data_IF_990749524235
#
_entry.id   IF_990749524235
#
_cell.length_a   1.000
_cell.length_b   1.000
_cell.length_c   1.000
_cell.angle_alpha   90.00
_cell.angle_beta   90.00
_cell.angle_gamma   90.00
#
_symmetry.space_group_name_H-M   'P 1'
#
loop_
_entity.id
_entity.type
_entity.pdbx_description
1 polymer ?
#
# COMPACT_ATOMS: atom_id res chain seq x y z
N UNK A 1 -10.87 -7.96 35.46
CA UNK A 1 -10.03 -6.84 35.75
C UNK A 1 -9.85 -6.18 34.88
N UNK A 2 -10.52 -5.11 34.33
CA UNK A 2 -10.27 -4.00 33.48
C UNK A 2 -8.67 -3.28 33.06
N UNK A 3 -8.52 -3.88 32.19
CA UNK A 3 -7.26 -2.95 31.51
C UNK A 3 -7.79 -2.07 31.07
N UNK A 4 -7.70 -0.63 31.42
CA UNK A 4 -7.75 0.29 30.89
C UNK A 4 -6.71 0.66 29.81
N UNK A 5 -7.49 0.71 28.61
CA UNK A 5 -6.45 1.67 27.74
C UNK A 5 -6.06 3.01 28.03
N UNK A 6 -5.47 3.59 28.53
CA UNK A 6 -5.11 5.15 28.88
C UNK A 6 -5.63 5.77 27.54
N UNK A 7 -6.57 6.94 27.20
CA UNK A 7 -6.78 7.71 26.70
C UNK A 7 -5.65 8.43 26.62
N UNK A 8 -4.42 8.90 26.05
CA UNK A 8 -4.04 9.70 25.29
C UNK A 8 -4.59 10.95 24.15
N UNK A 9 -5.42 11.49 25.27
CA UNK A 9 -5.52 13.07 24.88
C UNK A 9 -4.52 13.46 23.66
N UNK A 10 -4.31 13.91 22.73
CA UNK A 10 -2.94 14.22 22.30
C UNK A 10 -2.28 13.79 20.83
N UNK A 11 -3.30 13.60 20.15
CA UNK A 11 -2.78 12.45 18.57
C UNK A 11 -1.96 13.46 18.32
N UNK A 12 -0.28 13.03 18.37
CA UNK A 12 1.08 13.77 17.86
C UNK A 12 1.27 13.41 16.34
N UNK A 13 0.95 13.68 15.73
CA UNK A 13 1.37 14.19 14.31
C UNK A 13 2.54 13.87 13.85
N UNK A 14 3.08 13.85 13.51
CA UNK A 14 4.92 13.93 12.78
C UNK A 14 4.58 14.09 11.34
N UNK A 15 5.37 15.28 11.70
CA UNK A 15 5.72 15.77 10.00
C UNK A 15 7.13 15.52 9.39
N UNK A 16 7.36 14.14 8.74
CA UNK A 16 8.75 14.04 8.53
C UNK A 16 8.87 15.05 6.51
N UNK A 17 9.07 16.26 6.97
CA UNK A 17 9.70 17.04 6.18
C UNK A 17 11.27 16.90 5.37
N UNK A 18 11.80 15.79 4.83
CA UNK A 18 13.16 16.25 4.39
C UNK A 18 13.35 17.37 3.48
N UNK A 19 13.69 18.66 3.57
CA UNK A 19 13.80 19.73 3.03
C UNK A 19 15.07 19.64 1.79
N UNK A 20 14.53 19.92 0.28
CA UNK A 20 15.41 19.78 -0.40
C UNK A 20 16.81 21.15 -0.07
N UNK A 21 17.48 20.89 -0.55
CA UNK A 21 18.95 21.77 -0.17
C UNK A 21 18.51 23.04 -1.26
N UNK A 22 17.73 23.43 -2.13
CA UNK A 22 17.01 24.31 -2.79
C UNK A 22 15.82 24.56 -2.28
N UNK A 23 15.86 26.03 -0.96
CA UNK A 23 14.50 26.15 -0.44
C UNK A 23 13.15 26.63 -1.36
N UNK A 24 13.32 27.35 -2.85
CA UNK A 24 12.90 27.75 -3.97
C UNK A 24 11.69 26.27 -4.32
N UNK A 25 12.50 25.33 -4.01
CA UNK A 25 11.61 23.76 -4.37
C UNK A 25 10.86 23.39 -3.47
N UNK A 26 10.69 23.90 -2.26
CA UNK A 26 10.07 23.53 -1.18
C UNK A 26 8.71 24.46 -1.11
N UNK A 27 8.86 25.83 -2.25
CA UNK A 27 7.70 26.60 -1.81
C UNK A 27 6.05 26.33 -2.20
N UNK A 28 5.89 25.79 -2.97
CA UNK A 28 4.69 24.88 -3.62
C UNK A 28 3.94 24.00 -2.41
N UNK A 29 4.95 23.29 -1.93
CA UNK A 29 4.31 22.44 -0.88
C UNK A 29 4.24 23.07 0.40
N UNK A 30 4.68 23.96 0.72
CA UNK A 30 5.29 24.83 1.87
C UNK A 30 3.46 25.81 1.59
N UNK A 31 3.60 26.27 0.75
CA UNK A 31 2.33 26.95 0.72
C UNK A 31 1.04 26.20 0.91
N UNK A 32 1.02 24.88 0.49
CA UNK A 32 -0.20 23.92 0.34
C UNK A 32 0.04 22.85 1.98
N UNK A 33 1.06 23.19 2.39
CA UNK A 33 1.31 22.07 4.02
C UNK A 33 1.02 22.73 4.82
N UNK A 34 1.77 23.95 4.98
CA UNK A 34 1.77 24.83 6.31
C UNK A 34 0.56 25.40 6.79
N UNK A 35 0.08 25.93 5.81
CA UNK A 35 -1.55 26.63 6.06
C UNK A 35 -2.75 25.33 6.98
N UNK A 36 -2.85 23.90 6.41
CA UNK A 36 -3.32 23.00 6.46
C UNK A 36 -2.65 22.70 7.90
N UNK A 37 -1.93 22.59 7.97
CA UNK A 37 -1.66 22.33 9.58
C UNK A 37 -1.45 23.28 10.35
N UNK A 38 -1.24 24.37 10.07
CA UNK A 38 -2.08 25.60 10.69
C UNK A 38 -3.77 25.55 11.40
N UNK A 39 -4.11 25.48 10.90
CA UNK A 39 -5.91 24.52 10.76
C UNK A 39 -5.67 23.72 12.16
N UNK A 40 -5.10 22.37 11.44
CA UNK A 40 -4.96 21.29 12.68
C UNK A 40 -4.60 21.82 13.81
N UNK A 41 -3.61 22.42 13.89
CA UNK A 41 -3.35 23.16 15.60
C UNK A 41 -4.22 23.93 16.12
N UNK A 42 -4.97 24.55 15.27
CA UNK A 42 -6.20 25.64 15.93
C UNK A 42 -7.06 24.52 16.21
N UNK A 43 -7.55 23.15 15.85
CA UNK A 43 -8.73 22.27 16.21
C UNK A 43 -8.00 21.42 17.22
N UNK A 44 -7.02 21.95 17.69
CA UNK A 44 -6.21 20.82 18.55
C UNK A 44 -5.04 19.88 18.75
N UNK A 45 -4.85 19.39 17.48
CA UNK A 45 -3.92 18.79 17.29
C UNK A 45 -2.52 19.32 17.48
N UNK A 46 -1.52 18.78 17.72
CA UNK A 46 -0.28 19.03 17.93
C UNK A 46 0.40 18.55 17.04
N UNK A 47 1.42 18.51 16.09
CA UNK A 47 2.58 18.48 15.68
C UNK A 47 3.91 18.45 15.45
N UNK A 48 5.00 17.93 15.40
CA UNK A 48 6.20 17.91 15.42
C UNK A 48 6.84 18.02 13.81
N UNK A 49 7.58 18.68 13.56
CA UNK A 49 8.48 18.86 12.02
C UNK A 49 9.85 18.45 12.02
N UNK A 50 10.31 17.51 11.28
CA UNK A 50 10.97 16.87 11.35
C UNK A 50 11.60 17.11 9.74
N UNK A 51 12.62 18.19 9.70
CA UNK A 51 13.59 18.44 8.63
C UNK A 51 14.54 17.83 7.74
N UNK A 52 15.07 17.31 9.08
CA UNK A 52 16.77 16.52 8.66
C UNK A 52 16.72 15.50 9.48
N UNK A 53 17.07 13.97 8.73
CA UNK A 53 16.76 12.85 9.42
C UNK A 53 17.89 12.63 10.12
N UNK A 54 19.43 13.39 10.66
CA UNK A 54 19.99 13.73 11.09
C UNK A 54 19.63 13.81 12.48
N UNK A 55 18.05 14.75 12.83
CA UNK A 55 17.79 15.05 14.03
C UNK A 55 16.81 13.87 14.73
N UNK A 56 16.49 12.38 13.74
CA UNK A 56 15.85 11.55 14.67
C UNK A 56 16.00 10.49 15.31
N UNK A 57 15.58 10.88 16.37
CA UNK A 57 15.99 9.99 17.43
C UNK A 57 15.36 8.66 17.69
N UNK A 58 15.87 7.50 18.16
CA UNK A 58 14.93 5.85 18.38
C UNK A 58 13.16 6.68 18.98
N UNK A 59 12.71 6.24 18.94
CA UNK A 59 11.50 6.46 19.40
C UNK A 59 10.14 7.24 18.44
N UNK A 60 11.14 8.24 18.07
CA UNK A 60 10.06 9.36 17.43
C UNK A 60 8.52 8.93 16.12
N UNK A 61 9.33 8.16 15.73
CA UNK A 61 8.27 7.49 15.23
C UNK A 61 7.04 6.45 15.35
N UNK A 62 8.10 5.83 16.56
CA UNK A 62 6.69 4.33 16.66
C UNK A 62 5.65 4.74 17.76
N UNK A 63 4.67 4.16 16.75
CA UNK A 63 3.11 4.53 17.38
C UNK A 63 2.58 5.65 17.01
N UNK A 64 3.11 6.81 15.82
CA UNK A 64 2.49 8.08 15.23
C UNK A 64 1.74 8.04 14.45
N UNK A 65 1.15 9.17 13.96
CA UNK A 65 0.02 9.87 12.68
C UNK A 65 1.43 10.39 12.16
N UNK A 66 1.87 9.78 10.98
CA UNK A 66 2.87 10.33 10.03
C UNK A 66 2.62 10.74 8.86
N UNK A 67 3.11 11.93 8.58
CA UNK A 67 3.24 12.20 6.86
C UNK A 67 4.35 13.27 7.02
N UNK A 68 4.82 11.69 5.75
CA UNK A 68 5.82 11.92 4.59
C UNK A 68 5.84 13.09 3.66
N UNK A 69 6.39 14.53 3.83
CA UNK A 69 6.77 15.20 2.65
C UNK A 69 7.62 15.31 1.72
N UNK A 70 7.54 14.99 0.79
CA UNK A 70 8.62 15.34 -0.23
C UNK A 70 8.89 16.06 -1.45
N UNK A 71 9.74 17.01 -1.38
CA UNK A 71 9.78 17.57 -2.73
C UNK A 71 10.96 17.02 -3.47
N UNK A 72 10.56 17.13 -4.55
CA UNK A 72 11.81 16.53 -5.73
C UNK A 72 11.89 17.53 -6.46
N UNK A 73 13.51 17.50 -7.16
CA UNK A 73 14.07 18.35 -8.21
C UNK A 73 13.45 17.71 -9.47
N UNK A 74 13.79 18.30 -10.91
CA UNK A 74 13.44 17.68 -12.10
C UNK A 74 13.76 16.24 -12.28
N UNK A 75 14.65 16.17 -11.98
CA UNK A 75 15.36 15.02 -11.90
C UNK A 75 15.33 13.69 -11.14
N UNK A 76 13.91 14.13 -9.85
CA UNK A 76 13.59 13.15 -9.12
C UNK A 76 14.21 12.90 -8.08
N UNK A 77 15.33 13.98 -7.45
CA UNK A 77 16.51 13.82 -6.09
C UNK A 77 15.72 14.78 -5.43
N UNK A 78 15.74 14.06 -4.21
CA UNK A 78 15.85 15.07 -2.81
C UNK A 78 16.92 13.69 -1.83
N UNK A 79 17.98 14.69 -1.36
CA UNK A 79 19.05 13.55 -0.52
C UNK A 79 18.67 13.17 0.49
N UNK A 80 17.97 14.19 1.50
CA UNK A 80 17.73 13.71 2.41
C UNK A 80 16.64 12.70 2.65
N UNK A 81 15.70 12.28 1.64
CA UNK A 81 14.88 11.27 1.12
C UNK A 81 16.00 9.76 1.55
N UNK A 82 16.79 9.92 0.41
CA UNK A 82 17.62 8.27 0.64
C UNK A 82 18.23 8.31 1.80
N UNK A 83 18.71 9.31 2.84
CA UNK A 83 18.90 9.09 4.28
C UNK A 83 17.73 9.05 5.07
N UNK A 84 16.32 8.77 4.46
CA UNK A 84 15.44 8.19 5.42
C UNK A 84 15.37 7.00 5.15
N UNK A 85 15.48 6.58 3.90
CA UNK A 85 15.35 5.07 3.72
C UNK A 85 16.10 4.36 3.97
N UNK A 86 17.84 4.71 4.51
CA UNK A 86 18.78 4.38 4.83
C UNK A 86 18.43 4.55 6.60
N UNK A 87 17.83 5.24 7.00
CA UNK A 87 17.50 4.64 8.36
C UNK A 87 16.41 4.04 9.04
N UNK A 88 15.22 3.88 7.89
CA UNK A 88 14.32 2.51 7.87
C UNK A 88 14.62 1.70 8.15
N UNK A 89 15.62 1.06 6.97
CA UNK A 89 16.60 0.23 6.85
C UNK A 89 17.57 -0.37 8.07
N UNK A 90 18.47 1.11 8.82
CA UNK A 90 19.30 0.46 10.25
C UNK A 90 18.43 0.67 11.49
N UNK A 91 17.09 0.92 11.34
CA UNK A 91 16.14 0.79 12.24
C UNK A 91 15.20 -0.28 12.28
N UNK A 92 15.26 -1.40 12.14
CA UNK A 92 13.91 -2.10 12.17
C UNK A 92 13.25 -2.32 13.73
N UNK A 93 12.08 -1.75 13.21
CA UNK A 93 10.03 -1.40 13.54
C UNK A 93 10.80 -0.32 14.19
N UNK A 94 11.63 0.60 13.59
CA UNK A 94 10.92 1.92 14.16
C UNK A 94 9.90 2.83 13.93
N UNK A 95 9.22 2.14 12.49
CA UNK A 95 7.62 2.71 12.27
C UNK A 95 6.25 1.30 13.11
N UNK A 96 6.66 0.91 13.98
CA UNK A 96 6.24 0.07 14.65
C UNK A 96 4.72 0.50 14.98
N UNK A 97 3.35 0.51 14.91
CA UNK A 97 2.18 1.03 15.14
C UNK A 97 1.94 2.20 14.87
N UNK A 98 2.73 2.93 13.79
CA UNK A 98 2.35 3.89 13.43
C UNK A 98 1.32 3.68 11.71
N UNK A 99 0.93 4.71 11.66
CA UNK A 99 -0.14 5.09 10.51
C UNK A 99 0.45 6.64 9.51
N UNK A 100 1.06 6.17 7.83
CA UNK A 100 1.70 7.16 7.11
C UNK A 100 0.91 7.31 6.21
N UNK A 101 0.98 8.63 5.89
CA UNK A 101 0.51 9.64 4.84
C UNK A 101 1.77 9.87 3.99
N UNK A 102 1.79 9.82 2.37
CA UNK A 102 2.74 10.33 1.60
C UNK A 102 2.51 11.47 0.66
N UNK A 103 3.18 12.93 1.05
CA UNK A 103 3.23 13.45 -0.39
C UNK A 103 4.28 14.12 -0.91
N UNK A 104 3.55 13.90 -1.77
CA UNK A 104 5.19 14.00 -3.08
C UNK A 104 4.97 14.89 -4.08
N UNK A 105 6.39 16.07 -3.72
CA UNK A 105 5.65 17.50 -4.80
C UNK A 105 6.70 17.50 -5.73
N UNK A 106 7.04 17.15 -7.09
CA UNK A 106 8.26 17.33 -7.93
C UNK A 106 7.98 18.05 -9.15
N UNK A 107 8.77 18.79 -9.57
CA UNK A 107 9.43 19.60 -10.23
C UNK A 107 8.66 19.27 -11.55
N UNK A 108 8.90 17.88 -11.84
CA UNK A 108 8.56 17.31 -13.17
C UNK A 108 7.34 16.32 -13.61
N UNK A 109 7.23 16.00 -14.42
CA UNK A 109 5.94 14.77 -14.56
C UNK A 109 6.59 13.83 -14.25
N UNK A 110 7.62 13.55 -14.09
CA UNK A 110 8.46 11.84 -13.78
C UNK A 110 8.84 11.74 -12.13
N UNK A 111 8.74 10.64 -12.00
CA UNK A 111 9.39 10.20 -10.67
C UNK A 111 8.61 10.03 -9.55
N UNK A 112 7.75 10.82 -9.34
CA UNK A 112 7.29 10.75 -7.64
C UNK A 112 6.39 9.75 -7.45
N UNK A 113 5.57 9.08 -8.53
CA UNK A 113 5.02 7.50 -8.41
C UNK A 113 6.14 6.64 -7.63
N UNK A 114 7.20 6.87 -8.58
CA UNK A 114 8.39 5.87 -8.29
C UNK A 114 9.10 5.66 -7.27
N UNK A 115 9.24 7.30 -6.42
CA UNK A 115 9.37 7.10 -5.23
C UNK A 115 8.73 7.09 -4.09
N UNK A 116 7.35 7.79 -4.20
CA UNK A 116 6.23 6.97 -3.05
C UNK A 116 6.27 5.39 -3.04
N UNK A 117 6.35 4.96 -3.98
CA UNK A 117 5.98 3.21 -3.82
C UNK A 117 7.35 3.16 -3.14
N UNK A 118 8.59 3.55 -3.39
CA UNK A 118 9.50 2.55 -2.40
C UNK A 118 10.00 3.09 -1.40
N UNK A 119 9.38 4.52 -0.80
CA UNK A 119 9.21 5.41 0.34
C UNK A 119 7.77 4.10 1.34
N UNK A 120 6.72 4.26 0.58
CA UNK A 120 5.87 3.35 0.98
C UNK A 120 6.40 1.87 1.48
N UNK A 121 6.88 1.01 0.50
CA UNK A 121 7.64 -0.21 0.84
C UNK A 121 8.54 -0.01 1.93
N UNK A 122 9.55 0.75 2.38
CA UNK A 122 10.58 0.80 3.16
C UNK A 122 10.23 1.00 4.17
N UNK A 123 9.15 2.38 4.72
CA UNK A 123 8.30 2.04 5.77
C UNK A 123 7.43 1.16 6.27
N UNK A 124 6.94 0.73 5.31
CA UNK A 124 6.14 -0.51 5.78
C UNK A 124 6.90 -1.56 6.17
N UNK A 125 8.00 -1.88 5.73
CA UNK A 125 8.97 -3.09 5.79
C UNK A 125 9.45 -3.09 7.23
N UNK A 126 9.32 -1.21 8.03
CA UNK A 126 10.24 -0.87 9.29
C UNK A 126 9.00 -0.79 10.00
N UNK A 127 7.37 -0.70 9.57
CA UNK A 127 6.36 -1.07 10.82
C UNK A 127 5.34 -0.06 10.50
N UNK A 128 5.40 0.39 9.28
CA UNK A 128 4.35 1.45 9.21
C UNK A 128 3.13 0.65 8.09
N UNK A 129 1.56 1.07 8.67
CA UNK A 129 0.72 0.70 8.02
C UNK A 129 0.69 1.91 6.83
N UNK A 130 -0.57 2.06 6.08
CA UNK A 130 -0.55 3.07 5.30
C UNK A 130 -2.14 2.49 5.11
N UNK A 131 -3.11 3.96 4.95
CA UNK A 131 -4.48 3.78 4.66
C UNK A 131 -4.43 3.49 3.01
N UNK A 132 -5.91 3.45 2.70
CA UNK A 132 -6.02 2.91 1.72
C UNK A 132 -6.44 4.71 0.04
N UNK A 133 -5.40 4.39 -0.38
CA UNK A 133 -5.11 5.57 -1.09
C UNK A 133 -4.15 6.67 -0.34
N UNK A 134 -3.11 6.36 0.28
CA UNK A 134 -2.20 7.25 1.10
C UNK A 134 -1.26 8.32 0.70
N UNK A 135 -1.36 8.39 -0.72
CA UNK A 135 -0.63 9.44 -1.51
C UNK A 135 -1.22 10.03 -2.25
N UNK A 136 -0.51 11.38 -2.08
CA UNK A 136 -0.95 13.33 -2.98
C UNK A 136 0.27 13.24 -3.58
N UNK A 137 -0.10 13.50 -4.46
CA UNK A 137 1.17 13.64 -6.19
C UNK A 137 0.89 14.80 -6.45
N UNK A 138 1.92 15.76 -6.93
CA UNK A 138 1.67 16.76 -7.38
C UNK A 138 2.64 16.76 -8.17
N UNK A 139 2.28 16.82 -9.54
CA UNK A 139 3.72 16.59 -10.75
C UNK A 139 4.03 17.96 -10.74
N UNK A 140 5.12 19.01 -11.90
CA UNK A 140 5.48 19.75 -12.14
C UNK A 140 4.08 20.57 -12.73
N UNK A 141 3.59 19.95 -13.84
CA UNK A 141 2.53 21.20 -14.03
C UNK A 141 0.73 20.66 -13.49
N UNK A 142 0.65 19.90 -12.31
CA UNK A 142 -0.04 19.43 -11.84
C UNK A 142 -1.66 19.00 -12.68
N UNK A 143 -0.98 18.51 -13.82
CA UNK A 143 -1.72 18.21 -14.28
C UNK A 143 -2.28 16.80 -14.27
N UNK A 144 -2.08 15.45 -13.36
CA UNK A 144 -2.66 14.76 -12.51
C UNK A 144 -3.72 14.99 -11.88
N UNK A 145 -4.01 16.69 -11.36
CA UNK A 145 -5.20 16.87 -10.72
C UNK A 145 -6.40 17.48 -11.39
N UNK A 146 -5.97 17.42 -13.51
CA UNK A 146 -7.25 17.81 -14.10
C UNK A 146 -8.46 17.52 -13.92
N UNK A 147 -8.61 15.92 -14.05
CA UNK A 147 -9.59 15.01 -13.74
C UNK A 147 -10.34 15.80 -12.61
N UNK A 148 -9.98 15.63 -11.48
CA UNK A 148 -11.21 16.28 -10.05
C UNK A 148 -10.72 17.70 -10.35
N UNK A 149 -10.47 18.59 -10.77
CA UNK A 149 -10.44 20.07 -11.17
C UNK A 149 -11.54 20.23 -12.28
N UNK A 150 -11.99 19.35 -13.31
CA UNK A 150 -13.23 19.02 -13.84
C UNK A 150 -14.72 18.72 -13.11
N UNK A 151 -14.11 17.50 -12.47
CA UNK A 151 -14.74 17.42 -11.56
C UNK A 151 -16.16 18.47 -10.65
N UNK A 152 -15.10 19.16 -10.10
CA UNK A 152 -15.04 20.07 -8.66
C UNK A 152 -15.45 21.53 -9.35
N UNK A 153 -14.75 22.12 -10.55
CA UNK A 153 -15.00 23.31 -11.19
C UNK A 153 -14.09 24.23 -10.16
N UNK A 154 -12.78 23.60 -9.20
CA UNK A 154 -11.80 23.82 -9.04
C UNK A 154 -10.63 24.07 -9.63
N UNK A 155 -9.59 24.84 -9.65
CA UNK A 155 -8.58 25.05 -9.99
C UNK A 155 -6.98 24.11 -9.50
N UNK A 156 -6.54 23.02 -10.31
CA UNK A 156 -5.53 21.98 -9.67
C UNK A 156 -4.69 22.43 -8.70
N UNK A 157 -4.19 23.61 -8.14
CA UNK A 157 -3.99 24.07 -7.27
C UNK A 157 -4.58 23.93 -5.78
N UNK A 158 -5.98 24.32 -6.19
CA UNK A 158 -7.12 24.27 -5.13
C UNK A 158 -7.48 22.54 -4.75
N UNK A 159 -6.85 21.96 -5.67
CA UNK A 159 -7.35 20.27 -5.70
C UNK A 159 -6.21 19.78 -4.87
N UNK A 160 -4.79 20.15 -5.25
CA UNK A 160 -3.82 19.81 -4.67
C UNK A 160 -4.10 19.65 -2.82
N UNK A 161 -4.91 21.19 -2.39
CA UNK A 161 -4.97 21.41 -0.86
C UNK A 161 -5.99 21.03 -0.62
N UNK A 162 -6.80 20.57 -1.28
CA UNK A 162 -7.78 19.52 -0.49
C UNK A 162 -7.83 18.65 -0.36
N UNK A 163 -6.57 17.85 -1.27
CA UNK A 163 -6.24 16.25 -1.33
C UNK A 163 -5.41 16.32 -0.55
N UNK A 164 -4.74 17.00 -0.21
CA UNK A 164 -3.82 17.35 1.33
C UNK A 164 -4.12 17.52 3.00
N UNK A 165 -5.24 17.73 2.77
CA UNK A 165 -6.07 18.14 3.65
C UNK A 165 -7.07 17.02 4.50
N UNK A 166 -7.48 16.38 2.93
CA UNK A 166 -8.19 14.79 3.35
C UNK A 166 -7.07 13.57 3.36
N UNK A 167 -5.79 14.26 3.27
CA UNK A 167 -5.10 12.73 3.34
C UNK A 167 -4.41 13.32 4.95
N UNK A 168 -4.14 14.32 5.38
CA UNK A 168 -4.22 14.53 6.71
C UNK A 168 -5.25 13.98 7.75
N UNK A 169 -6.71 14.54 7.47
CA UNK A 169 -7.36 13.69 8.19
C UNK A 169 -7.72 12.05 8.17
N UNK A 170 -7.59 11.47 6.69
CA UNK A 170 -7.32 10.48 6.64
C UNK A 170 -6.60 9.15 7.40
N UNK A 171 -4.99 9.51 7.64
CA UNK A 171 -4.38 9.69 8.78
C UNK A 171 -4.76 9.62 10.27
N UNK A 172 -4.59 10.98 10.48
CA UNK A 172 -5.60 10.87 11.75
C UNK A 172 -6.01 10.18 12.22
N UNK A 173 -7.54 9.77 11.43
CA UNK A 173 -8.85 9.18 11.73
C UNK A 173 -8.53 7.53 11.76
N UNK A 174 -7.47 7.44 11.22
CA UNK A 174 -7.36 5.74 10.89
C UNK A 174 -7.67 4.64 12.29
N UNK A 175 -8.60 3.84 11.65
CA UNK A 175 -8.84 2.80 12.78
C UNK A 175 -8.76 1.91 11.64
N UNK A 176 -8.51 0.88 12.33
CA UNK A 176 -8.66 -0.84 11.77
C UNK A 176 -9.98 -1.20 11.94
N UNK A 177 -10.32 -1.81 10.33
CA UNK A 177 -11.45 -2.17 10.29
C UNK A 177 -11.35 -3.95 11.02
N UNK A 178 -13.15 -4.10 10.99
CA UNK A 178 -12.88 -5.79 11.82
C UNK A 178 -13.00 -6.51 11.21
N UNK A 179 -12.88 -7.96 11.40
CA UNK A 179 -13.14 -9.02 10.46
C UNK A 179 -14.59 -9.27 10.56
N UNK A 180 -14.88 -9.62 9.53
CA UNK A 180 -16.53 -9.97 8.95
C UNK A 180 -16.73 -11.27 9.07
N UNK A 181 -15.87 -12.56 9.36
CA UNK A 181 -16.09 -13.68 9.64
C UNK A 181 -16.80 -13.82 10.25
N UNK A 182 -17.34 -15.23 10.44
CA UNK A 182 -17.79 -15.61 12.18
C UNK A 182 -16.85 -16.03 13.31
N UNK A 183 -17.44 -15.91 14.43
CA UNK A 183 -16.63 -15.55 15.60
C UNK A 183 -15.10 -14.83 15.49
N UNK A 184 -15.10 -13.46 14.39
CA UNK A 184 -14.08 -12.74 14.50
C UNK A 184 -12.53 -13.37 13.72
N UNK A 185 -13.13 -14.33 12.61
CA UNK A 185 -12.49 -14.90 11.43
C UNK A 185 -12.19 -14.08 10.45
N UNK A 186 -10.74 -14.10 9.93
CA UNK A 186 -10.50 -13.02 8.46
C UNK A 186 -11.32 -14.12 7.51
N UNK A 187 -11.99 -13.65 6.64
CA UNK A 187 -11.88 -14.37 4.97
C UNK A 187 -10.86 -13.05 4.38
N UNK A 188 -10.29 -14.38 3.92
CA UNK A 188 -9.23 -14.59 2.93
C UNK A 188 -8.98 -14.64 1.44
N UNK A 189 -8.79 -14.10 0.93
CA UNK A 189 -8.55 -14.34 -1.02
C UNK A 189 -7.05 -14.39 -1.14
N UNK A 190 -6.91 -15.66 -1.33
CA UNK A 190 -5.72 -15.66 -2.01
C UNK A 190 -5.56 -16.07 -3.68
N UNK A 191 -5.07 -15.47 -3.85
CA UNK A 191 -4.89 -15.63 -5.74
C UNK A 191 -3.48 -15.60 -6.05
N UNK A 192 -3.28 -17.07 -6.72
CA UNK A 192 -2.27 -17.56 -7.41
C UNK A 192 -2.28 -17.54 -8.92
N UNK A 193 -1.10 -17.56 -9.55
CA UNK A 193 -1.04 -18.15 -11.19
C UNK A 193 -0.67 -19.90 -11.03
N UNK A 194 0.16 -20.40 -10.38
CA UNK A 194 1.20 -21.19 -10.40
C UNK A 194 0.18 -22.73 -10.36
N UNK A 195 0.95 -23.29 -11.26
CA UNK A 195 0.65 -24.87 -12.00
C UNK A 195 1.37 -26.12 -11.64
N UNK A 196 2.09 -25.98 -10.76
CA UNK A 196 3.39 -26.64 -10.53
C UNK A 196 3.39 -27.11 -8.96
N UNK A 197 3.17 -28.32 -8.76
CA UNK A 197 3.58 -28.76 -7.25
C UNK A 197 4.93 -28.30 -6.56
N UNK A 198 5.60 -28.11 -7.65
CA UNK A 198 7.18 -27.80 -6.89
C UNK A 198 7.19 -26.02 -6.49
N UNK A 199 6.57 -25.17 -7.18
CA UNK A 199 6.60 -24.06 -6.86
C UNK A 199 6.83 -23.47 -5.47
N UNK A 200 7.71 -22.79 -5.43
CA UNK A 200 8.44 -21.80 -4.57
C UNK A 200 7.69 -21.28 -3.52
N UNK A 201 6.82 -20.77 -3.85
CA UNK A 201 5.73 -19.30 -3.84
C UNK A 201 4.80 -20.17 -3.01
N UNK A 202 4.00 -21.16 -4.05
CA UNK A 202 2.89 -22.13 -3.13
C UNK A 202 3.52 -22.64 -2.23
N UNK A 203 4.38 -23.33 -2.06
CA UNK A 203 4.91 -24.35 -0.63
C UNK A 203 5.58 -23.25 0.20
N UNK A 204 5.71 -22.04 -0.06
CA UNK A 204 5.57 -21.00 1.30
C UNK A 204 4.29 -20.47 1.47
N UNK A 205 3.49 -20.17 0.51
CA UNK A 205 2.24 -20.09 0.89
C UNK A 205 1.29 -21.12 2.05
N UNK A 206 1.72 -22.20 1.62
CA UNK A 206 1.34 -23.32 1.94
C UNK A 206 1.61 -23.65 3.62
N UNK A 207 3.13 -23.00 4.10
CA UNK A 207 3.28 -22.93 5.01
C UNK A 207 2.75 -21.23 6.46
N UNK A 208 3.02 -20.51 5.57
CA UNK A 208 1.91 -19.20 6.13
C UNK A 208 0.79 -20.22 6.42
N UNK A 209 -0.10 -20.77 5.61
CA UNK A 209 -1.69 -21.26 5.68
C UNK A 209 -1.54 -21.82 6.95
N UNK A 210 -0.97 -22.26 7.11
CA UNK A 210 -0.71 -23.54 8.19
C UNK A 210 -0.95 -22.85 10.10
N UNK A 211 -0.25 -21.40 9.58
CA UNK A 211 -0.57 -20.42 11.18
C UNK A 211 -1.43 -19.80 11.02
N UNK A 212 -2.33 -19.77 9.54
CA UNK A 212 -3.86 -19.06 9.94
C UNK A 212 -4.97 -19.95 10.20
N UNK A 213 -4.62 -21.57 10.50
CA UNK A 213 -5.93 -22.44 10.48
C UNK A 213 -7.08 -21.84 11.24
N UNK A 214 -6.74 -21.46 12.18
CA UNK A 214 -7.64 -21.23 13.67
C UNK A 214 -8.07 -20.05 13.50
N UNK A 215 -7.54 -19.12 12.62
CA UNK A 215 -8.43 -17.63 12.86
C UNK A 215 -8.53 -17.04 11.61
N UNK A 216 -8.72 -17.87 10.33
CA UNK A 216 -8.75 -17.88 9.37
C UNK A 216 -9.65 -18.29 8.39
N UNK A 217 -10.77 -17.86 7.29
CA UNK A 217 -11.18 -18.70 6.46
C UNK A 217 -10.79 -18.07 4.93
N UNK A 218 -9.90 -19.01 4.55
CA UNK A 218 -9.09 -19.14 3.42
C UNK A 218 -9.68 -19.77 2.03
N UNK A 219 -10.44 -18.55 0.88
CA UNK A 219 -10.35 -19.26 -0.09
C UNK A 219 -9.32 -18.89 -1.33
N UNK A 220 -9.04 -19.79 -1.96
CA UNK A 220 -7.80 -20.08 -2.79
C UNK A 220 -8.48 -19.85 -4.38
N UNK A 221 -7.96 -19.08 -4.99
CA UNK A 221 -8.49 -18.96 -6.61
C UNK A 221 -6.77 -18.63 -7.36
N UNK A 222 -7.09 -19.97 -8.67
CA UNK A 222 -5.91 -20.13 -9.41
C UNK A 222 -5.99 -18.82 -10.58
N UNK A 223 -5.72 -18.00 -11.02
CA UNK A 223 -5.71 -17.48 -12.10
C UNK A 223 -4.61 -18.04 -13.56
N UNK A 224 -4.28 -19.16 -13.09
CA UNK A 224 -3.48 -20.16 -14.28
C UNK A 224 -3.23 -19.80 -15.53
N UNK A 225 -2.54 -20.66 -16.28
CA UNK A 225 -2.88 -19.92 -18.00
C UNK A 225 -4.09 -20.63 -18.81
N UNK A 226 -4.95 -19.59 -19.82
CA UNK A 226 -6.13 -20.07 -20.16
C UNK A 226 -7.52 -19.87 -19.33
N UNK A 227 -7.38 -19.47 -18.00
CA UNK A 227 -8.53 -19.06 -17.15
C UNK A 227 -8.60 -17.57 -16.84
N UNK A 228 -7.75 -16.33 -17.40
CA UNK A 228 -7.68 -15.08 -17.37
C UNK A 228 -7.69 -14.94 -19.09
N UNK A 229 -8.38 -13.99 -18.83
CA UNK A 229 -7.54 -13.09 -20.25
C UNK A 229 -7.56 -11.35 -19.48
N UNK A 230 -6.78 -10.72 -19.80
CA UNK A 230 -6.42 -9.23 -19.38
C UNK A 230 -7.75 -8.34 -20.19
N UNK A 231 -7.62 -7.31 -19.15
CA UNK A 231 -8.56 -6.30 -19.55
C UNK A 231 -8.08 -5.59 -21.02
N UNK A 232 -9.76 -5.64 -21.65
CA UNK A 232 -9.54 -4.86 -22.95
C UNK A 232 -9.70 -3.64 -23.18
N UNK A 233 -9.69 -2.67 -21.92
CA UNK A 233 -9.74 -1.23 -21.93
C UNK A 233 -11.55 -0.50 -22.42
N UNK A 234 -12.46 -0.96 -21.63
CA UNK A 234 -13.36 -0.65 -22.03
C UNK A 234 -13.81 0.95 -21.61
N UNK A 235 -14.87 1.54 -22.32
CA UNK A 235 -15.49 2.99 -21.67
C UNK A 235 -15.59 2.97 -20.83
N UNK A 236 -15.80 4.06 -20.07
CA UNK A 236 -16.09 4.11 -18.37
C UNK A 236 -17.43 3.68 -18.37
N UNK A 237 -18.84 4.10 -18.99
CA UNK A 237 -20.08 3.66 -18.62
C UNK A 237 -20.21 2.20 -19.18
N UNK A 238 -19.46 1.73 -20.09
CA UNK A 238 -19.61 0.25 -20.41
C UNK A 238 -19.22 -0.39 -19.01
N UNK A 239 -17.59 -0.18 -18.71
CA UNK A 239 -17.19 -0.74 -17.65
C UNK A 239 -17.81 -0.13 -15.91
N UNK A 240 -18.17 0.89 -15.72
CA UNK A 240 -18.86 1.21 -14.57
C UNK A 240 -20.42 0.09 -14.52
N UNK A 241 -20.96 0.10 -15.82
CA UNK A 241 -22.67 -0.57 -15.77
C UNK A 241 -22.10 -2.03 -15.36
N UNK A 242 -20.99 -2.33 -16.21
CA UNK A 242 -21.39 -3.92 -15.27
C UNK A 242 -20.05 -4.20 -13.66
N UNK A 243 -19.26 -3.48 -13.49
CA UNK A 243 -19.09 -3.04 -12.51
C UNK A 243 -19.90 -3.00 -11.53
N UNK A 244 -21.19 -2.19 -11.10
CA UNK A 244 -22.10 -2.08 -10.24
C UNK A 244 -22.53 -2.87 -9.63
N UNK A 245 -22.77 -4.17 -11.09
CA UNK A 245 -23.57 -5.58 -10.87
C UNK A 245 -22.55 -6.37 -10.09
N UNK A 246 -21.47 -6.10 -9.50
CA UNK A 246 -20.22 -6.87 -9.29
C UNK A 246 -19.52 -8.19 -10.40
N UNK A 247 -19.97 -7.36 -12.04
CA UNK A 247 -19.48 -7.87 -13.34
C UNK A 247 -18.24 -7.41 -14.44
N UNK A 248 -17.98 -8.19 -15.36
CA UNK A 248 -16.94 -7.41 -16.04
C UNK A 248 -17.71 -8.51 -17.82
N UNK A 249 -18.10 -6.98 -18.55
CA UNK A 249 -18.36 -7.74 -19.91
C UNK A 249 -17.76 -9.27 -20.43
N UNK A 250 -16.76 -9.47 -19.96
CA UNK A 250 -16.18 -10.29 -20.60
C UNK A 250 -15.65 -11.49 -19.99
N UNK A 251 -16.75 -11.73 -18.60
CA UNK A 251 -16.88 -12.79 -17.64
C UNK A 251 -16.14 -13.57 -17.43
N UNK A 252 -16.21 -14.88 -17.40
CA UNK A 252 -15.15 -15.95 -16.81
C UNK A 252 -14.72 -16.21 -15.72
N UNK A 253 -13.66 -16.39 -14.83
CA UNK A 253 -13.14 -16.78 -13.63
C UNK A 253 -13.16 -15.35 -12.80
N UNK A 254 -12.98 -14.41 -13.37
CA UNK A 254 -13.20 -13.03 -12.63
C UNK A 254 -14.59 -12.66 -11.90
N UNK A 255 -15.74 -13.00 -12.89
CA UNK A 255 -16.79 -12.61 -12.49
C UNK A 255 -17.59 -13.93 -12.03
N UNK A 256 -17.06 -14.62 -12.10
CA UNK A 256 -17.49 -16.43 -11.84
C UNK A 256 -17.06 -16.53 -10.51
N UNK A 257 -15.40 -15.89 -9.81
CA UNK A 257 -15.14 -16.93 -8.99
C UNK A 257 -14.45 -15.18 -7.87
N UNK A 258 -13.63 -14.62 -9.07
CA UNK A 258 -12.94 -13.70 -8.05
C UNK A 258 -14.07 -12.75 -7.31
N UNK A 259 -14.87 -12.20 -7.88
CA UNK A 259 -15.53 -10.74 -7.55
C UNK A 259 -16.23 -11.40 -6.59
N UNK A 260 -16.94 -12.35 -6.52
CA UNK A 260 -17.92 -12.79 -5.59
C UNK A 260 -16.86 -12.51 -3.93
N UNK A 261 -15.66 -13.71 -4.43
CA UNK A 261 -14.49 -14.09 -3.34
C UNK A 261 -14.14 -12.71 -2.61
N UNK A 262 -13.70 -11.78 -3.85
CA UNK A 262 -12.89 -10.18 -2.82
C UNK A 262 -14.03 -9.13 -2.66
N UNK A 263 -15.14 -9.56 -2.84
CA UNK A 263 -16.77 -8.76 -2.08
C UNK A 263 -16.76 -9.22 -0.64
N UNK A 264 -16.44 -10.49 -1.17
CA UNK A 264 -16.52 -10.89 0.66
C UNK A 264 -15.41 -10.68 1.99
N UNK A 265 -14.55 -10.69 0.93
CA UNK A 265 -12.92 -10.87 1.76
C UNK A 265 -12.70 -10.04 2.57
N UNK A 266 -12.08 -9.71 3.48
CA UNK A 266 -11.20 -8.66 4.79
C UNK A 266 -10.13 -8.57 4.28
N UNK A 267 -9.37 -9.70 3.21
CA UNK A 267 -7.99 -9.37 2.59
C UNK A 267 -7.81 -10.25 1.81
N UNK A 268 -6.36 -9.80 0.98
CA UNK A 268 -6.06 -10.39 -0.03
C UNK A 268 -5.18 -10.83 -0.02
N UNK A 269 -4.33 -11.99 -0.45
CA UNK A 269 -2.92 -12.47 -0.11
C UNK A 269 -2.83 -12.74 -1.68
N UNK A 270 -1.64 -11.77 -2.59
CA UNK A 270 -0.94 -11.83 -3.46
C UNK A 270 0.36 -12.95 -3.68
N UNK A 271 -0.42 -14.23 -4.11
CA UNK A 271 1.05 -15.63 -4.00
C UNK A 271 1.78 -15.40 -5.46
N UNK A 272 2.39 -14.49 -5.49
CA UNK A 272 3.47 -14.04 -6.89
C UNK A 272 5.11 -14.16 -6.96
N UNK A 273 5.02 -15.16 -7.86
CA UNK A 273 6.43 -15.48 -8.35
C UNK A 273 7.14 -13.95 -8.91
N UNK A 274 8.25 -13.93 -8.78
CA UNK A 274 8.90 -13.07 -9.40
C UNK A 274 9.52 -13.14 -10.91
N UNK A 275 9.20 -12.74 -11.86
CA UNK A 275 9.21 -13.05 -13.11
C UNK A 275 9.69 -11.60 -14.02
N UNK A 276 11.05 -12.05 -14.33
CA UNK A 276 11.42 -10.76 -15.16
C UNK A 276 11.47 -9.60 -14.09
N UNK A 277 11.39 -9.06 -12.67
CA UNK A 277 11.00 -7.95 -11.92
C UNK A 277 10.09 -7.68 -12.30
N UNK A 278 9.17 -8.95 -12.46
CA UNK A 278 7.53 -7.93 -12.64
C UNK A 278 6.03 -9.31 -12.03
N UNK A 279 5.67 -8.33 -11.69
CA UNK A 279 4.44 -9.51 -10.95
C UNK A 279 3.62 -9.86 -12.51
N UNK A 280 3.54 -11.55 -12.12
CA UNK A 280 3.11 -12.29 -13.57
C UNK A 280 2.21 -11.78 -14.69
N UNK A 281 2.04 -12.54 -15.58
CA UNK A 281 1.06 -11.87 -16.58
C UNK A 281 -0.71 -11.82 -15.99
N UNK A 282 -0.75 -13.10 -16.02
CA UNK A 282 -2.21 -13.62 -15.48
C UNK A 282 -2.79 -12.89 -13.91
N UNK A 283 -1.78 -12.48 -12.84
CA UNK A 283 -1.79 -11.86 -11.95
C UNK A 283 -2.13 -10.34 -12.00
N UNK A 284 -1.00 -9.81 -12.92
CA UNK A 284 -1.58 -8.47 -13.82
C UNK A 284 -2.57 -8.62 -14.44
N UNK A 285 -3.06 -9.60 -15.32
CA UNK A 285 -4.59 -9.35 -15.68
C UNK A 285 -5.76 -9.74 -14.27
N UNK A 286 -5.58 -10.56 -13.47
CA UNK A 286 -6.17 -10.04 -12.13
C UNK A 286 -6.45 -8.27 -11.64
N UNK A 287 -5.13 -8.24 -12.08
CA UNK A 287 -5.44 -6.34 -10.70
C UNK A 287 -5.99 -5.49 -12.22
N UNK A 288 -5.22 -5.79 -13.15
CA UNK A 288 -6.15 -4.86 -15.14
C UNK A 288 -7.88 -5.24 -14.44
N UNK A 289 -8.33 -6.14 -14.36
CA UNK A 289 -10.25 -6.84 -14.61
C UNK A 289 -10.41 -6.17 -13.35
N UNK A 290 -10.13 -6.09 -11.74
CA UNK A 290 -10.13 -5.45 -10.62
C UNK A 290 -10.65 -4.25 -11.08
N UNK A 291 -10.23 -3.14 -12.40
CA UNK A 291 -11.09 -2.23 -12.23
C UNK A 291 -12.61 -1.62 -12.34
N UNK A 292 -13.46 -3.07 -13.09
CA UNK A 292 -14.81 -3.02 -12.88
C UNK A 292 -15.11 -2.86 -11.64
N UNK A 293 -14.86 -3.32 -10.88
CA UNK A 293 -15.22 -3.46 -9.41
C UNK A 293 -15.17 -2.03 -8.68
N UNK A 294 -13.70 -2.01 -9.04
CA UNK A 294 -13.10 -0.56 -8.32
C UNK A 294 -14.00 0.81 -8.69
N UNK A 295 -14.43 0.77 -9.39
CA UNK A 295 -15.06 1.78 -10.04
C UNK A 295 -16.68 1.61 -9.50
N UNK A 296 -17.10 0.35 -8.67
CA UNK A 296 -18.58 0.73 -8.07
C UNK A 296 -18.56 0.12 -6.60
N UNK A 297 -17.60 -0.07 -5.86
CA UNK A 297 -17.23 -0.39 -4.60
C UNK A 297 -15.77 0.06 -3.92
N UNK A 298 -16.00 0.21 -2.86
CA UNK A 298 -14.64 0.80 -2.14
C UNK A 298 -14.27 -0.51 -1.25
N UNK A 299 -12.96 -0.23 -1.23
CA UNK A 299 -12.23 -1.18 -1.22
C UNK A 299 -11.03 -0.64 0.44
N UNK A 300 -11.11 0.27 0.50
CA UNK A 300 -11.03 1.06 2.03
C UNK A 300 -10.72 0.20 3.31
N UNK A 301 -11.84 -0.72 3.57
CA UNK A 301 -11.89 -1.39 4.35
C UNK A 301 -10.98 -2.85 4.78
N UNK A 302 -10.60 -3.11 3.17
CA UNK A 302 -9.83 -4.81 2.94
C UNK A 302 -8.17 -4.39 3.16
N UNK A 303 -7.41 -5.39 3.44
CA UNK A 303 -5.89 -5.27 3.49
C UNK A 303 -5.24 -6.23 2.58
N UNK A 304 -4.38 -5.86 2.04
CA UNK A 304 -3.47 -6.39 0.98
C UNK A 304 -2.29 -7.02 1.35
N UNK A 305 -2.24 -8.55 1.55
CA UNK A 305 -0.45 -8.95 1.64
C UNK A 305 0.00 -9.57 0.40
N UNK A 306 1.53 -9.94 0.22
CA UNK A 306 1.85 -10.91 -0.59
C UNK A 306 2.89 -11.32 -0.07
N UNK A 307 3.13 -12.98 -1.02
CA UNK A 307 4.18 -13.40 -0.75
C UNK A 307 4.78 -13.84 -2.01
N UNK A 308 6.17 -13.07 -1.88
CA UNK A 308 6.96 -13.01 -3.30
C UNK A 308 8.19 -13.73 -3.21
N UNK A 309 8.66 -14.21 -4.29
CA UNK A 309 9.44 -15.53 -4.35
C UNK A 309 10.02 -15.13 -5.35
N UNK A 310 11.47 -14.84 -5.88
CA UNK A 310 12.27 -14.07 -6.73
C UNK A 310 13.32 -14.90 -6.55
N UNK A 311 14.08 -15.92 -8.31
CA UNK A 311 15.18 -16.58 -8.12
C UNK A 311 16.15 -16.16 -7.57
N UNK A 312 16.49 -15.05 -7.81
CA UNK A 312 17.96 -14.36 -7.45
C UNK A 312 17.91 -12.40 -6.66
N UNK A 313 17.05 -11.90 -7.47
CA UNK A 313 16.61 -10.24 -6.26
C UNK A 313 15.59 -9.81 -7.24
N UNK A 314 15.48 -8.46 -6.90
CA UNK A 314 13.60 -8.20 -7.98
C UNK A 314 12.42 -8.15 -6.18
N UNK A 315 12.53 -8.94 -5.51
CA UNK A 315 11.50 -9.19 -4.80
C UNK A 315 10.81 -7.71 -4.32
N UNK A 316 11.14 -6.70 -3.71
CA UNK A 316 11.21 -5.57 -3.70
C UNK A 316 10.19 -4.52 -4.60
N UNK A 317 10.84 -4.80 -6.06
CA UNK A 317 10.05 -3.92 -7.31
C UNK A 317 8.65 -4.83 -7.42
N UNK A 318 8.40 -6.15 -7.07
CA UNK A 318 7.15 -6.60 -7.52
C UNK A 318 6.64 -6.27 -6.07
N UNK A 319 7.22 -6.12 -4.68
CA UNK A 319 6.00 -5.69 -3.82
C UNK A 319 6.00 -4.15 -4.26
N UNK A 320 6.94 -3.39 -4.19
CA UNK A 320 6.47 -1.59 -4.93
C UNK A 320 5.24 -2.16 -5.99
N UNK A 321 5.01 -2.95 -7.07
CA UNK A 321 4.05 -2.96 -7.99
C UNK A 321 2.95 -3.55 -7.63
N UNK A 322 2.82 -4.17 -6.58
CA UNK A 322 1.58 -4.31 -5.82
C UNK A 322 1.18 -3.32 -5.19
N UNK A 323 1.73 -2.39 -3.96
CA UNK A 323 1.53 -1.44 -3.83
C UNK A 323 1.45 -0.50 -4.38
N UNK A 324 1.62 -0.09 -5.45
CA UNK A 324 0.97 0.80 -6.44
C UNK A 324 -0.41 0.59 -7.18
N UNK A 325 -0.30 -1.08 -7.23
CA UNK A 325 -1.69 -1.44 -7.75
C UNK A 325 -2.93 -1.70 -6.22
N UNK A 326 -2.50 -2.15 -5.35
CA UNK A 326 -3.47 -2.19 -4.76
C UNK A 326 -4.25 -1.24 -3.51
N UNK A 327 -2.48 -0.61 -3.12
CA UNK A 327 -2.86 0.45 -1.76
C UNK A 327 -2.73 2.08 -2.44
N UNK A 328 -2.28 2.09 -3.77
CA UNK A 328 -2.33 3.68 -3.90
C UNK A 328 -3.43 3.98 -5.03
N UNK A 329 -3.79 2.74 -5.97
CA UNK A 329 -4.67 2.92 -6.78
C UNK A 329 -5.84 2.13 -6.54
N UNK A 330 -6.28 1.55 -5.69
CA UNK A 330 -7.29 0.27 -5.39
C UNK A 330 -7.62 1.32 -3.90
N UNK A 331 -7.46 1.38 -3.05
CA UNK A 331 -7.64 1.80 -1.79
C UNK A 331 -7.26 1.04 -0.40
N UNK A 332 -6.87 -0.38 -0.84
CA UNK A 332 -6.78 -1.32 0.01
C UNK A 332 -5.51 -0.69 0.94
N UNK A 333 -5.83 -1.11 2.49
CA UNK A 333 -4.97 -1.06 3.21
C UNK A 333 -3.78 -1.94 3.40
N UNK A 334 -2.17 -0.95 3.54
CA UNK A 334 -1.54 -1.88 3.29
C UNK A 334 -0.69 -1.71 4.59
N UNK A 335 -0.82 -3.44 5.51
CA UNK A 335 -1.02 -3.80 7.08
C UNK A 335 1.11 -3.47 6.94
N UNK A 336 1.72 -3.59 7.86
CA UNK A 336 2.98 -3.23 8.41
C UNK A 336 3.72 -4.71 8.27
N UNK A 337 4.35 -4.47 7.60
CA UNK A 337 5.02 -5.83 6.97
C UNK A 337 4.44 -6.66 6.17
N UNK A 338 3.54 -5.84 5.10
CA UNK A 338 2.46 -6.72 4.10
C UNK A 338 3.19 -7.76 3.13
N UNK A 339 4.41 -7.56 3.04
CA UNK A 339 5.14 -8.68 2.30
C UNK A 339 6.43 -9.46 2.81
N UNK A 340 6.17 -11.06 2.34
CA UNK A 340 6.90 -12.30 2.87
C UNK A 340 7.76 -12.12 1.32
N UNK A 341 9.25 -11.63 1.36
CA UNK A 341 9.84 -12.49 0.07
C UNK A 341 11.15 -12.54 0.92
N UNK A 342 10.95 -13.47 -0.13
CA UNK A 342 12.39 -14.20 -0.17
C UNK A 342 12.77 -15.01 -1.36
N UNK A 343 14.15 -15.59 -1.48
CA UNK A 343 14.56 -15.92 -2.81
C UNK A 343 14.86 -17.50 -3.09
N UNK A 344 14.71 -17.70 -4.00
CA UNK A 344 14.60 -19.36 -4.26
C UNK A 344 14.19 -20.05 -5.69
N UNK A 345 15.27 -20.46 -5.82
CA UNK A 345 15.04 -20.71 -7.59
C UNK A 345 15.14 -22.11 -8.29
N UNK A 346 15.71 -22.82 -7.50
CA UNK A 346 15.41 -24.24 -7.40
C UNK A 346 14.40 -24.75 -7.37
N UNK A 347 13.67 -26.17 -8.16
CA UNK A 347 12.34 -26.40 -7.72
C UNK A 347 12.45 -26.82 -6.33
N UNK A 348 11.50 -26.35 -5.14
CA UNK A 348 11.49 -26.36 -3.62
C UNK A 348 12.41 -26.51 -2.78
N UNK A 349 13.32 -25.38 -3.79
CA UNK A 349 14.74 -25.00 -2.92
C UNK A 349 14.14 -24.01 -1.36
N UNK A 350 12.82 -23.57 -1.85
CA UNK A 350 12.47 -22.44 -0.52
C UNK A 350 12.22 -23.19 0.65
N UNK A 351 12.70 -24.43 0.72
CA UNK A 351 12.06 -25.62 1.77
C UNK A 351 13.48 -25.52 2.60
N UNK A 352 14.79 -25.02 2.02
CA UNK A 352 16.34 -25.28 2.31
C UNK A 352 15.93 -23.63 2.91
N UNK A 353 15.55 -22.68 2.70
CA UNK A 353 16.15 -21.67 3.22
C UNK A 353 15.78 -21.88 4.72
N UNK A 354 16.99 -21.10 5.20
CA UNK A 354 17.51 -20.72 6.89
C UNK A 354 15.86 -19.88 7.50
N UNK A 355 15.38 -20.99 8.82
CA UNK A 355 14.28 -20.48 9.48
C UNK A 355 12.65 -20.16 8.90
N UNK A 356 12.65 -20.66 7.84
CA UNK A 356 11.41 -20.61 6.89
C UNK A 356 10.34 -20.59 7.46
N UNK A 357 10.25 -21.67 8.75
CA UNK A 357 9.03 -21.84 8.86
C UNK A 357 8.78 -20.82 10.21
N UNK A 358 10.21 -20.65 10.72
CA UNK A 358 9.70 -19.22 11.58
C UNK A 358 8.96 -18.09 10.78
N UNK A 359 10.11 -17.94 10.14
CA UNK A 359 9.68 -17.18 9.39
C UNK A 359 8.22 -16.63 8.64
N UNK A 360 8.05 -17.93 7.95
CA UNK A 360 6.23 -17.92 7.79
C UNK A 360 5.21 -17.86 8.81
N UNK A 361 5.62 -18.54 9.94
CA UNK A 361 4.68 -17.94 11.39
C UNK A 361 4.63 -16.79 11.56
N UNK A 362 5.82 -16.06 11.74
CA UNK A 362 5.57 -14.61 12.06
C UNK A 362 5.16 -13.90 11.26
N UNK A 363 5.22 -14.20 9.93
CA UNK A 363 4.49 -13.22 8.67
C UNK A 363 2.72 -13.75 8.90
N UNK A 364 2.56 -14.93 9.19
CA UNK A 364 0.94 -15.45 9.61
C UNK A 364 0.75 -14.49 10.60
N UNK A 365 1.46 -14.64 11.74
CA UNK A 365 1.01 -13.50 12.86
C UNK A 365 1.02 -11.98 12.05
N UNK A 366 1.21 -11.79 10.98
CA UNK A 366 0.89 -9.96 10.97
C UNK A 366 -0.75 -10.37 9.86
N UNK A 367 -0.94 -11.10 9.76
CA UNK A 367 -2.07 -11.05 8.70
C UNK A 367 -3.22 -11.17 9.47
N UNK A 368 -4.19 -9.52 9.83
CA UNK A 368 -4.86 -9.59 10.80
C UNK A 368 -5.95 -8.27 10.16
#
# INVERSE_FOLDING_TARGET
METGIGNNNGTNLVVVYPKPDDPERAERLDNILLPALRDLQEQGTKYTMIEKVSRLRDGDLRGRRIIFAICLSEAGINIEYYKLLEYFRAHESCLEGSVGGIIVDGASELYTKALARRLAFSANMAGCTFPGKPLVEATGSLGNFHVLSGISGKTPIDVYEDQVRALLGKVLDFGWPVASGEDGRLRILAVHASTRSTSNTMLLWDKVKTGLADRADIEEISVRNGTIQDCRGCNYETCYHFGEKGKCFYGGIMTEQVYPALLESDAVVMVCPNYNDAVCANLTAFINRLTALFRAYDFSQKRIYAIVVSGYSGGDIVSEQIIGAFNFNKSFILPPGFAMVETANDPKSILAVPDIDKKAALFADRIR
#
